data_IF_079629697209
#
_entry.id   IF_079629697209
#
_cell.length_a   1.000
_cell.length_b   1.000
_cell.length_c   1.000
_cell.angle_alpha   90.00
_cell.angle_beta   90.00
_cell.angle_gamma   90.00
#
_symmetry.space_group_name_H-M   'P 1'
#
loop_
_entity.id
_entity.type
_entity.pdbx_description
1 polymer ?
#
# COMPACT_ATOMS: atom_id res chain seq x y z
N UNK A 1 -8.13 23.42 3.88
CA UNK A 1 -7.52 24.26 5.60
C UNK A 1 -5.83 23.56 5.69
N UNK A 2 -5.56 22.32 5.18
CA UNK A 2 -4.12 21.71 5.18
C UNK A 2 -3.69 22.05 4.01
N UNK A 3 -3.88 22.11 3.04
CA UNK A 3 -3.48 21.98 2.04
C UNK A 3 -3.16 23.58 1.82
N UNK A 4 -3.20 24.63 2.13
CA UNK A 4 -3.16 26.05 2.36
C UNK A 4 -2.41 25.95 3.60
N UNK A 5 -2.61 25.49 5.03
CA UNK A 5 -1.46 25.56 5.89
C UNK A 5 0.22 24.73 5.33
N UNK A 6 -0.14 23.58 4.42
CA UNK A 6 1.17 23.57 4.25
C UNK A 6 2.34 24.23 2.97
N UNK A 7 1.50 24.96 2.35
CA UNK A 7 2.06 25.97 1.48
C UNK A 7 2.00 26.97 1.93
N UNK A 8 1.97 27.27 3.42
CA UNK A 8 2.73 28.47 4.09
C UNK A 8 3.75 28.50 4.76
N UNK A 9 4.33 27.07 4.70
CA UNK A 9 5.68 26.71 5.50
C UNK A 9 6.49 26.29 4.66
N UNK A 10 7.50 26.89 4.13
CA UNK A 10 8.60 26.69 3.86
C UNK A 10 9.36 25.31 3.67
N UNK A 11 9.39 24.41 4.55
CA UNK A 11 9.83 23.55 4.58
C UNK A 11 8.79 22.29 4.14
N UNK A 12 7.86 22.60 3.98
CA UNK A 12 6.79 21.38 3.78
C UNK A 12 6.62 21.36 2.16
N UNK A 13 6.69 22.40 1.80
CA UNK A 13 6.87 23.06 -0.08
C UNK A 13 8.31 22.55 -0.61
N UNK A 14 9.35 22.51 0.06
CA UNK A 14 10.68 21.29 0.12
C UNK A 14 10.19 19.70 -0.43
N UNK A 15 9.14 19.53 0.66
CA UNK A 15 8.67 17.71 0.34
C UNK A 15 8.14 17.80 -1.05
N UNK A 16 7.12 18.36 -1.15
CA UNK A 16 5.98 18.82 -2.25
C UNK A 16 7.05 18.33 -3.94
N UNK A 17 7.56 19.84 -3.55
CA UNK A 17 8.44 20.36 -4.62
C UNK A 17 9.60 18.86 -5.54
N UNK A 18 10.36 18.06 -4.31
CA UNK A 18 11.01 17.27 -4.60
C UNK A 18 9.87 15.85 -5.31
N UNK A 19 8.61 15.80 -4.96
CA UNK A 19 7.88 15.30 -5.46
C UNK A 19 7.06 15.28 -6.58
N UNK A 20 7.36 16.90 -7.38
CA UNK A 20 6.64 16.94 -8.79
C UNK A 20 7.65 17.05 -9.57
N UNK A 21 8.93 16.49 -9.49
CA UNK A 21 9.98 16.29 -10.44
C UNK A 21 10.26 15.41 -11.10
N UNK A 22 10.35 15.39 -12.31
CA UNK A 22 10.24 14.17 -13.22
C UNK A 22 9.12 12.72 -13.18
N UNK A 23 9.58 11.23 -13.27
CA UNK A 23 8.58 10.45 -12.82
C UNK A 23 7.84 10.22 -11.37
N UNK A 24 7.93 11.14 -10.16
CA UNK A 24 7.40 11.43 -9.32
C UNK A 24 5.91 11.68 -9.20
N UNK A 25 5.85 12.97 -10.05
CA UNK A 25 4.24 13.43 -10.50
C UNK A 25 3.57 11.99 -10.66
N UNK A 26 3.64 11.57 -12.31
CA UNK A 26 2.94 10.42 -12.17
C UNK A 26 2.70 9.65 -11.22
N UNK A 27 3.54 8.98 -10.32
CA UNK A 27 3.31 8.05 -9.07
C UNK A 27 2.64 8.67 -8.06
N UNK A 28 2.55 10.12 -7.72
CA UNK A 28 1.99 10.56 -7.16
C UNK A 28 0.19 10.51 -7.51
N UNK A 29 -0.38 10.76 -8.88
CA UNK A 29 -1.24 10.88 -9.33
C UNK A 29 -1.72 9.36 -9.77
N UNK A 30 -1.13 8.47 -9.74
CA UNK A 30 -1.38 6.99 -9.65
C UNK A 30 -1.37 6.64 -8.00
N UNK A 31 -1.27 7.33 -6.67
CA UNK A 31 -1.52 6.93 -5.40
C UNK A 31 -2.66 7.55 -5.18
N UNK A 32 -2.98 8.64 -5.66
CA UNK A 32 -4.49 9.06 -5.23
C UNK A 32 -5.46 8.57 -5.93
N UNK A 33 -5.29 8.40 -7.49
CA UNK A 33 -6.55 7.79 -7.99
C UNK A 33 -6.52 5.86 -7.81
N UNK A 34 -5.26 5.08 -7.61
CA UNK A 34 -5.34 3.71 -7.47
C UNK A 34 -5.12 3.45 -6.35
N UNK A 35 -4.91 3.94 -4.92
CA UNK A 35 -4.67 4.43 -3.49
C UNK A 35 -6.13 3.76 -2.76
N UNK A 36 -6.78 5.23 -3.50
CA UNK A 36 -8.24 5.49 -2.71
C UNK A 36 -9.33 5.27 -3.24
N UNK A 37 -9.25 6.26 -4.91
CA UNK A 37 -10.75 6.80 -5.60
C UNK A 37 -10.41 5.03 -6.00
N UNK A 38 -9.70 4.52 -6.63
CA UNK A 38 -10.34 2.79 -7.72
C UNK A 38 -10.75 1.75 -6.26
N UNK A 39 -10.15 1.55 -5.47
CA UNK A 39 -10.65 0.53 -4.21
C UNK A 39 -12.29 1.41 -4.07
N UNK A 40 -12.18 2.16 -3.31
CA UNK A 40 -13.93 3.09 -3.30
C UNK A 40 -14.86 2.85 -4.37
N UNK A 41 -14.12 3.40 -5.60
CA UNK A 41 -15.39 3.13 -6.26
C UNK A 41 -15.89 1.61 -6.42
N UNK A 42 -14.77 0.68 -6.81
CA UNK A 42 -14.71 -0.66 -7.03
C UNK A 42 -15.64 -1.59 -5.66
N UNK A 43 -15.35 -1.17 -4.46
CA UNK A 43 -15.82 -1.65 -3.08
C UNK A 43 -17.18 -1.52 -3.39
N UNK A 44 -17.68 -0.60 -3.68
CA UNK A 44 -18.96 0.30 -3.76
C UNK A 44 -19.98 -0.86 -4.58
N UNK A 45 -19.17 -1.79 -5.23
CA UNK A 45 -20.47 -2.74 -5.78
C UNK A 45 -20.37 -3.79 -4.90
N UNK A 46 -21.89 -4.10 -4.52
CA UNK A 46 -22.23 -5.36 -4.24
C UNK A 46 -21.84 -6.60 -4.40
N UNK A 47 -21.73 -6.83 -5.68
CA UNK A 47 -21.14 -7.90 -6.37
C UNK A 47 -20.01 -8.57 -5.95
N UNK A 48 -19.12 -7.34 -6.22
CA UNK A 48 -17.40 -7.76 -6.09
C UNK A 48 -17.26 -8.39 -4.95
N UNK A 49 -17.96 -7.69 -3.19
CA UNK A 49 -17.33 -7.60 -2.39
C UNK A 49 -17.60 -9.27 -1.44
N UNK A 50 -18.75 -9.94 -2.23
CA UNK A 50 -19.14 -11.22 -2.22
C UNK A 50 -18.40 -12.27 -2.90
N UNK A 51 -18.00 -11.57 -4.15
CA UNK A 51 -16.60 -12.60 -5.07
C UNK A 51 -15.37 -12.55 -4.28
N UNK A 52 -15.29 -13.98 -4.04
CA UNK A 52 -13.54 -14.19 -3.30
C UNK A 52 -12.35 -14.01 -4.03
N UNK A 53 -12.35 -13.89 -5.07
CA UNK A 53 -11.77 -13.65 -6.17
C UNK A 53 -11.46 -12.24 -6.60
N UNK A 54 -12.51 -11.75 -6.43
CA UNK A 54 -12.79 -9.83 -6.44
C UNK A 54 -11.59 -9.44 -5.18
N UNK A 55 -12.27 -9.64 -4.31
CA UNK A 55 -11.84 -9.52 -2.56
C UNK A 55 -9.94 -10.04 -2.56
N UNK A 56 -9.37 -11.31 -3.48
CA UNK A 56 -8.13 -11.17 -3.15
C UNK A 56 -7.47 -10.29 -4.15
N UNK A 57 -8.09 -10.50 -5.13
CA UNK A 57 -7.46 -9.17 -6.30
C UNK A 57 -7.01 -7.96 -5.71
N UNK A 58 -8.42 -7.32 -4.96
CA UNK A 58 -8.38 -5.55 -4.39
C UNK A 58 -7.26 -5.79 -3.10
N UNK A 59 -6.79 -6.94 -2.32
CA UNK A 59 -6.28 -7.40 -1.48
C UNK A 59 -5.05 -6.88 -1.77
N UNK A 60 -4.49 -7.67 -2.61
CA UNK A 60 -3.28 -7.53 -3.46
C UNK A 60 -2.65 -6.18 -4.15
N UNK A 61 -4.15 -5.45 -4.65
CA UNK A 61 -4.07 -4.02 -5.54
C UNK A 61 -3.51 -3.33 -3.88
N UNK A 62 -4.27 -3.09 -3.14
CA UNK A 62 -4.09 -2.05 -1.89
C UNK A 62 -2.84 -2.53 -1.45
N UNK A 63 -2.45 -3.90 -1.28
CA UNK A 63 -0.92 -4.02 -0.96
C UNK A 63 0.23 -3.56 -1.68
N UNK A 64 0.10 -3.70 -2.88
CA UNK A 64 1.13 -3.04 -3.98
C UNK A 64 0.83 -1.43 -3.94
N UNK A 65 -0.22 -0.92 -3.57
CA UNK A 65 -0.39 0.36 -3.71
C UNK A 65 0.64 1.35 -2.13
N UNK A 66 0.32 -0.03 -0.72
CA UNK A 66 0.95 0.63 0.36
C UNK A 66 2.40 0.55 0.29
N UNK A 67 2.85 -0.21 -0.66
CA UNK A 67 4.26 -0.55 -0.54
C UNK A 67 4.89 0.46 -1.37
N UNK A 68 4.16 0.90 -2.76
CA UNK A 68 4.36 1.76 -3.79
C UNK A 68 4.39 3.34 -2.48
N UNK A 69 3.39 3.78 -2.04
CA UNK A 69 3.30 4.73 -1.07
C UNK A 69 4.69 4.88 0.08
N UNK A 70 4.72 3.53 0.26
CA UNK A 70 6.30 3.74 1.68
C UNK A 70 7.55 4.46 0.24
N UNK A 71 7.80 3.81 -0.54
CA UNK A 71 8.68 4.15 -1.71
C UNK A 71 8.60 5.80 -1.93
N UNK A 72 7.55 5.98 -2.39
CA UNK A 72 6.79 7.87 -2.42
C UNK A 72 6.97 8.55 -1.44
N UNK A 73 7.53 8.08 -0.30
CA UNK A 73 7.73 9.00 1.09
C UNK A 73 8.87 8.79 1.16
N UNK A 74 9.54 7.47 1.05
CA UNK A 74 11.29 7.67 1.57
C UNK A 74 12.33 8.22 -0.05
N UNK A 75 11.96 7.53 -0.95
CA UNK A 75 13.18 7.97 -2.07
C UNK A 75 13.32 9.64 -2.62
N UNK A 76 12.25 9.97 -2.83
CA UNK A 76 12.26 11.39 -3.11
C UNK A 76 12.85 12.17 -2.36
N UNK A 77 13.18 11.92 -0.78
CA UNK A 77 13.76 12.28 0.27
C UNK A 77 15.59 12.22 0.14
N UNK A 78 15.94 11.26 -0.74
CA UNK A 78 17.35 10.64 -0.87
C UNK A 78 17.89 11.44 -1.97
N UNK A 79 18.56 12.62 -1.57
CA UNK A 79 19.30 13.39 -2.69
C UNK A 79 20.46 12.61 -3.03
N UNK A 80 21.29 12.53 -4.24
CA UNK A 80 22.61 11.26 -4.63
C UNK A 80 23.73 13.11 -4.68
N UNK A 81 24.81 12.41 -4.97
CA UNK A 81 26.05 13.53 -4.59
C UNK A 81 26.21 14.13 -5.35
N UNK A 82 25.02 14.66 -6.49
CA UNK A 82 25.00 15.44 -7.18
C UNK A 82 23.60 16.83 -6.50
N UNK A 83 23.22 16.23 -5.76
CA UNK A 83 22.17 16.98 -4.96
C UNK A 83 20.69 16.80 -5.80
N UNK A 84 20.47 16.27 -6.64
CA UNK A 84 19.68 15.87 -7.88
C UNK A 84 18.59 15.03 -7.02
N UNK A 85 17.06 14.65 -7.02
CA UNK A 85 16.59 13.70 -6.42
C UNK A 85 16.47 13.02 -6.92
N UNK A 86 16.54 11.35 -5.60
CA UNK A 86 16.91 10.42 -6.53
C UNK A 86 15.39 9.61 -7.42
N UNK A 87 15.57 8.98 -8.33
CA UNK A 87 14.64 8.80 -9.33
C UNK A 87 14.97 7.53 -9.40
N UNK A 88 13.27 6.77 -8.83
CA UNK A 88 13.13 5.33 -9.01
C UNK A 88 13.76 4.05 -10.30
N UNK A 89 14.10 4.80 -11.30
CA UNK A 89 14.55 3.91 -12.75
C UNK A 89 15.61 4.64 -13.42
N UNK A 90 16.24 5.19 -12.47
CA UNK A 90 17.78 5.41 -12.80
C UNK A 90 19.12 4.75 -12.73
N UNK A 91 19.16 3.83 -11.97
CA UNK A 91 19.90 2.75 -11.87
C UNK A 91 19.11 1.18 -11.55
N UNK A 92 19.21 -0.12 -12.20
CA UNK A 92 18.48 -0.98 -12.22
C UNK A 92 19.13 -1.65 -11.01
N UNK A 93 20.49 -1.29 -10.88
CA UNK A 93 21.37 -1.90 -9.61
C UNK A 93 20.11 -1.98 -8.26
N UNK A 94 20.10 -0.53 -8.38
CA UNK A 94 19.18 -0.26 -7.28
C UNK A 94 17.62 -0.51 -6.97
N UNK A 95 17.20 -0.73 -7.95
CA UNK A 95 15.81 -1.40 -7.93
C UNK A 95 15.94 -2.92 -7.22
N UNK A 96 16.80 -3.45 -7.67
CA UNK A 96 17.15 -5.08 -6.91
C UNK A 96 17.52 -4.93 -5.33
N UNK A 97 18.15 -3.96 -5.06
CA UNK A 97 18.00 -3.73 -3.77
C UNK A 97 16.82 -3.65 -2.89
N UNK A 98 16.01 -2.61 -3.50
CA UNK A 98 14.62 -2.35 -2.45
C UNK A 98 14.10 -3.71 -2.98
N UNK A 99 13.61 -4.79 -4.01
CA UNK A 99 13.18 -5.25 -4.15
C UNK A 99 13.39 -6.70 -3.01
N UNK A 100 14.67 -6.73 -2.94
CA UNK A 100 15.26 -7.75 -2.06
C UNK A 100 14.80 -7.39 -0.79
N UNK A 101 15.16 -6.28 -0.17
CA UNK A 101 14.78 -5.49 1.36
C UNK A 101 13.11 -6.02 1.76
N UNK A 102 12.13 -5.77 0.07
CA UNK A 102 10.99 -5.80 0.41
C UNK A 102 10.56 -7.03 0.55
N UNK A 103 11.01 -8.13 -0.29
CA UNK A 103 10.73 -9.75 -0.55
C UNK A 103 11.69 -10.49 0.92
N UNK A 104 12.80 -9.91 1.29
CA UNK A 104 13.36 -10.24 2.50
C UNK A 104 12.30 -10.07 3.99
N UNK A 105 12.32 -8.61 3.99
CA UNK A 105 11.23 -8.42 5.52
C UNK A 105 9.82 -9.11 5.30
N UNK A 106 9.00 -8.67 4.11
CA UNK A 106 8.15 -9.10 3.72
C UNK A 106 7.94 -10.66 3.94
N UNK A 107 9.01 -11.30 3.82
CA UNK A 107 9.20 -13.04 3.56
C UNK A 107 9.07 -13.36 4.98
N UNK A 108 9.98 -12.58 6.15
CA UNK A 108 10.13 -12.80 7.45
C UNK A 108 8.73 -12.96 8.24
N UNK A 109 7.78 -11.59 7.63
CA UNK A 109 6.85 -10.96 8.27
C UNK A 109 5.69 -12.42 7.80
N UNK A 110 5.43 -12.75 6.98
CA UNK A 110 4.42 -14.07 6.19
C UNK A 110 5.26 -15.02 6.89
N UNK A 111 6.18 -15.72 7.18
CA UNK A 111 6.77 -16.63 7.65
C UNK A 111 5.72 -16.53 9.21
N UNK A 112 6.36 -15.68 9.94
CA UNK A 112 6.13 -14.90 11.55
C UNK A 112 4.41 -15.49 11.60
N UNK A 113 3.59 -15.06 10.71
CA UNK A 113 2.31 -14.55 10.64
C UNK A 113 1.49 -16.56 10.90
N UNK A 114 2.39 -16.78 9.29
CA UNK A 114 1.74 -18.09 9.18
C UNK A 114 1.86 -19.18 10.58
N UNK A 115 3.36 -18.76 10.91
CA UNK A 115 3.52 -19.99 12.29
C UNK A 115 2.79 -19.13 13.35
N UNK A 116 2.34 -18.16 13.35
CA UNK A 116 1.31 -18.08 14.93
C UNK A 116 -0.37 -18.61 14.17
N UNK A 117 -0.38 -18.43 12.82
CA UNK A 117 -1.58 -18.39 12.46
C UNK A 117 -2.24 -19.86 12.62
N UNK A 118 -1.18 -20.78 12.44
CA UNK A 118 -1.37 -22.24 12.58
C UNK A 118 -1.75 -22.74 14.06
N UNK A 119 -1.30 -21.77 15.20
CA UNK A 119 -1.07 -22.28 16.72
C UNK A 119 -2.99 -21.52 16.81
N UNK A 120 -3.55 -20.71 16.51
CA UNK A 120 -4.66 -19.85 16.90
C UNK A 120 -5.50 -20.66 16.22
N UNK A 121 -6.93 -21.24 16.87
CA UNK A 121 -8.15 -21.05 16.00
C UNK A 121 -9.11 -20.26 15.85
N UNK A 122 -9.08 -20.10 14.36
CA UNK A 122 -9.42 -19.14 13.54
C UNK A 122 -11.28 -19.15 13.90
N UNK A 123 -12.07 -20.28 14.14
CA UNK A 123 -13.11 -20.48 14.05
C UNK A 123 -13.33 -20.65 15.88
N UNK A 124 -14.19 -19.56 16.45
CA UNK A 124 -14.96 -19.51 17.89
C UNK A 124 -15.94 -20.82 18.26
N UNK A 125 -15.31 -22.02 18.41
CA UNK A 125 -16.16 -23.25 18.06
C UNK A 125 -16.84 -23.23 19.19
N UNK A 126 -17.03 -22.50 20.29
CA UNK A 126 -17.88 -22.45 21.60
C UNK A 126 -19.07 -21.18 21.57
N UNK A 127 -18.85 -20.52 20.07
CA UNK A 127 -20.03 -19.66 20.15
C UNK A 127 -21.54 -20.02 19.82
N UNK A 128 -22.48 -20.08 20.66
CA UNK A 128 -23.49 -20.37 20.51
C UNK A 128 -24.32 -20.15 19.54
N UNK A 129 -23.81 -18.79 18.66
CA UNK A 129 -24.66 -18.01 17.47
C UNK A 129 -23.68 -18.74 16.26
N UNK A 130 -22.65 -19.67 16.46
CA UNK A 130 -22.52 -20.18 15.86
C UNK A 130 -22.93 -20.76 14.09
N UNK A 131 -24.04 -21.71 14.65
CA UNK A 131 -25.43 -21.95 13.87
C UNK A 131 -25.74 -21.23 13.27
N UNK A 132 -26.92 -20.15 13.80
CA UNK A 132 -27.45 -18.98 13.30
C UNK A 132 -26.54 -18.35 12.16
N UNK A 133 -25.59 -18.02 12.33
CA UNK A 133 -24.39 -17.30 10.85
C UNK A 133 -24.43 -18.52 10.00
N UNK A 134 -23.76 -20.12 9.93
CA UNK A 134 -24.26 -21.04 9.07
C UNK A 134 -25.35 -20.98 7.96
N UNK A 135 -26.13 -20.81 9.30
CA UNK A 135 -27.62 -21.14 8.42
C UNK A 135 -28.39 -20.06 8.00
N UNK A 136 -27.41 -18.79 7.86
CA UNK A 136 -27.94 -17.33 7.38
C UNK A 136 -27.93 -17.55 6.02
N UNK A 137 -27.72 -18.28 4.85
CA UNK A 137 -28.16 -18.19 3.58
C UNK A 137 -28.95 -16.63 2.86
N UNK A 138 -27.87 -16.23 2.47
CA UNK A 138 -28.80 -15.11 1.51
C UNK A 138 -29.28 -15.29 0.14
#
# INVERSE_FOLDING_TARGET
YFLIWNANLPEETFWYNDREQGLWWPISMLLIFGYFLFPFLYMLQFPLKTNYKSMTFMACWLLSMNLLDGYFNILPSLKDDHGEVFQLFSDPTNIIWYISGVVGAGGILLWAYWTSFQKTKIIPIRDPRIQECLNHNH
#
